data_IF_369379733132
#
_entry.id   IF_369379733132
#
_cell.length_a   1.000
_cell.length_b   1.000
_cell.length_c   1.000
_cell.angle_alpha   90.00
_cell.angle_beta   90.00
_cell.angle_gamma   90.00
#
_symmetry.space_group_name_H-M   'P 1'
#
loop_
_entity.id
_entity.type
_entity.pdbx_description
1 polymer ?
#
# COMPACT_ATOMS: atom_id res chain seq x y z
N UNK A 1 -12.70 3.26 22.00
CA UNK A 1 -11.59 2.21 22.64
C UNK A 1 -10.34 3.38 22.34
N UNK A 2 -9.59 3.31 23.41
CA UNK A 2 -7.87 3.61 23.14
C UNK A 2 -6.98 3.62 22.71
N UNK A 3 -5.89 4.31 22.35
CA UNK A 3 -4.59 3.98 21.29
C UNK A 3 -3.92 3.22 22.51
N UNK A 4 -3.11 1.89 21.82
CA UNK A 4 -1.97 1.07 22.52
C UNK A 4 -0.84 1.16 21.79
N UNK A 5 0.57 1.55 22.74
CA UNK A 5 1.56 2.06 22.26
C UNK A 5 2.33 1.01 23.03
N UNK A 6 3.29 0.13 22.12
CA UNK A 6 4.08 -0.69 23.32
C UNK A 6 5.22 0.14 23.75
N UNK A 7 5.72 -0.42 24.95
CA UNK A 7 6.55 0.81 25.40
C UNK A 7 7.97 0.88 24.78
N UNK A 8 7.93 0.33 23.52
CA UNK A 8 9.73 0.21 23.00
C UNK A 8 9.41 0.88 21.48
N UNK A 9 8.01 1.22 21.29
CA UNK A 9 8.05 2.19 20.04
C UNK A 9 8.23 3.32 20.47
N UNK A 10 8.42 4.31 19.18
CA UNK A 10 9.22 5.78 19.03
C UNK A 10 8.73 6.55 18.28
N UNK A 11 7.43 7.39 19.19
CA UNK A 11 6.79 7.86 18.60
C UNK A 11 6.93 9.50 18.65
N UNK A 12 7.59 10.63 17.62
CA UNK A 12 7.88 11.47 17.27
C UNK A 12 6.83 12.50 17.54
N UNK A 13 7.30 13.47 17.83
CA UNK A 13 6.00 14.84 18.08
C UNK A 13 5.56 15.04 17.15
N UNK A 14 4.19 15.49 17.13
CA UNK A 14 3.36 15.70 16.09
C UNK A 14 2.78 14.66 15.52
N UNK A 15 2.85 13.39 15.72
CA UNK A 15 1.92 12.51 15.33
C UNK A 15 0.89 12.33 16.13
N UNK A 16 -0.16 11.71 15.01
CA UNK A 16 -1.83 12.13 15.17
C UNK A 16 -2.16 10.59 15.32
N UNK A 17 -2.41 9.81 16.24
CA UNK A 17 -3.20 8.46 16.01
C UNK A 17 -4.52 7.99 16.70
N UNK A 18 -5.81 7.71 15.35
CA UNK A 18 -6.77 7.25 15.72
C UNK A 18 -7.34 6.66 16.83
N UNK A 19 -8.48 6.28 17.39
CA UNK A 19 -8.59 5.77 18.43
C UNK A 19 -8.72 4.39 17.84
N UNK A 20 -8.50 3.27 18.93
CA UNK A 20 -8.23 1.94 19.14
C UNK A 20 -6.97 1.24 18.12
N UNK A 21 -5.98 1.87 17.47
CA UNK A 21 -5.05 1.85 16.36
C UNK A 21 -4.16 1.17 17.75
N UNK A 22 -3.40 0.41 17.46
CA UNK A 22 -2.41 -0.53 18.00
C UNK A 22 -0.90 0.11 17.57
N UNK A 23 0.24 0.33 18.18
CA UNK A 23 1.77 -0.06 17.79
C UNK A 23 1.97 -0.42 18.72
N UNK A 24 3.01 -1.86 17.27
CA UNK A 24 3.30 -2.63 18.59
C UNK A 24 5.15 -2.54 18.92
N UNK A 25 5.50 -3.50 18.91
CA UNK A 25 7.30 -3.11 19.39
C UNK A 25 8.49 -2.39 18.19
N UNK A 26 8.89 -1.58 18.95
CA UNK A 26 10.31 -1.24 18.16
C UNK A 26 9.88 -0.73 16.78
N UNK A 27 8.30 -0.40 16.58
CA UNK A 27 7.80 0.61 15.65
C UNK A 27 8.67 2.05 15.49
N UNK A 28 8.50 2.78 15.04
CA UNK A 28 9.13 4.20 14.60
C UNK A 28 8.37 5.14 13.82
N UNK A 29 7.80 5.89 14.09
CA UNK A 29 6.49 6.65 13.08
C UNK A 29 7.27 7.77 13.64
N UNK A 30 7.60 8.81 12.08
CA UNK A 30 8.20 10.29 12.54
C UNK A 30 7.42 11.03 12.63
N UNK A 31 7.52 12.19 12.45
CA UNK A 31 6.82 13.62 12.87
C UNK A 31 6.08 14.01 11.55
N UNK A 32 5.12 14.65 12.16
CA UNK A 32 4.00 14.92 10.95
C UNK A 32 3.42 14.15 10.26
N UNK A 33 2.95 12.66 10.63
CA UNK A 33 2.52 11.64 10.42
C UNK A 33 0.51 11.63 10.69
N UNK A 34 0.08 10.88 9.93
CA UNK A 34 -1.65 10.30 11.12
C UNK A 34 -1.62 9.01 10.42
N UNK A 35 -2.18 8.71 11.24
CA UNK A 35 -2.86 7.47 11.51
C UNK A 35 -4.00 7.58 11.53
N UNK A 36 -4.98 7.08 10.88
CA UNK A 36 -6.13 7.13 11.13
C UNK A 36 -6.69 5.69 12.47
N UNK A 37 -8.11 5.64 12.90
CA UNK A 37 -8.63 4.55 13.83
C UNK A 37 -8.69 3.27 13.69
N UNK A 38 -8.82 2.46 14.43
CA UNK A 38 -8.72 1.25 14.12
C UNK A 38 -7.43 0.08 13.84
N UNK A 39 -6.22 1.20 13.58
CA UNK A 39 -5.35 0.14 12.84
C UNK A 39 -3.92 -0.48 13.67
N UNK A 40 -3.26 -1.45 13.29
CA UNK A 40 -2.44 -2.18 13.51
C UNK A 40 -1.01 -1.79 12.94
N UNK A 41 -0.27 -1.33 13.44
CA UNK A 41 1.19 -0.88 12.83
C UNK A 41 2.06 -2.19 13.78
N UNK A 42 2.26 -3.46 12.80
CA UNK A 42 3.01 -4.17 13.48
C UNK A 42 4.80 -3.58 13.77
N UNK A 43 5.22 -4.47 14.63
CA UNK A 43 6.50 -4.82 15.27
C UNK A 43 7.78 -4.15 14.30
N UNK A 44 8.72 -3.23 14.36
CA UNK A 44 9.31 -3.27 13.53
C UNK A 44 9.54 -2.41 12.52
N UNK A 45 8.31 -1.88 11.89
CA UNK A 45 7.69 -1.43 11.49
C UNK A 45 8.19 0.16 11.02
N UNK A 46 8.57 0.81 9.85
CA UNK A 46 9.14 2.42 10.19
C UNK A 46 8.68 3.48 8.80
N UNK A 47 7.51 3.94 9.68
CA UNK A 47 7.06 5.31 8.85
C UNK A 47 7.54 6.58 9.03
N UNK A 48 8.01 7.40 7.61
CA UNK A 48 8.67 8.61 8.14
C UNK A 48 7.81 9.47 7.80
N UNK A 49 8.07 10.97 8.26
CA UNK A 49 7.82 11.87 8.18
C UNK A 49 6.59 12.62 7.15
N UNK A 50 5.60 12.84 7.53
CA UNK A 50 4.31 13.16 6.44
C UNK A 50 3.41 12.38 5.40
N UNK A 51 3.95 11.36 6.57
CA UNK A 51 3.16 10.15 5.77
C UNK A 51 1.04 9.83 6.12
N UNK A 52 0.83 9.64 5.60
CA UNK A 52 -1.14 9.42 5.74
C UNK A 52 -1.34 8.01 5.99
N UNK A 53 -2.02 7.49 6.86
CA UNK A 53 -2.51 6.18 6.84
C UNK A 53 -4.14 6.67 7.54
N UNK A 54 -5.43 6.18 6.25
CA UNK A 54 -6.14 6.13 7.12
C UNK A 54 -6.83 5.24 8.03
N UNK A 55 -8.06 4.66 7.93
CA UNK A 55 -8.65 4.21 8.86
C UNK A 55 -8.40 2.69 8.69
N UNK A 56 -8.51 1.73 9.67
CA UNK A 56 -8.69 0.16 9.88
C UNK A 56 -7.46 -0.53 8.88
N UNK A 57 -6.67 0.01 8.66
CA UNK A 57 -5.06 -0.28 7.87
C UNK A 57 -4.45 -1.18 8.51
N UNK A 58 -4.05 -2.28 8.34
CA UNK A 58 -3.00 -3.11 8.61
C UNK A 58 -1.80 -3.08 8.07
N UNK A 59 -0.93 -3.13 8.55
CA UNK A 59 0.32 -3.01 8.37
C UNK A 59 1.24 -3.61 9.38
N UNK A 60 2.01 -5.24 8.48
CA UNK A 60 2.46 -5.93 9.37
C UNK A 60 4.47 -5.63 9.74
N UNK A 61 4.65 -6.85 10.62
CA UNK A 61 6.20 -6.39 10.80
C UNK A 61 7.06 -5.72 9.46
N UNK A 62 8.21 -4.96 10.05
CA UNK A 62 8.91 -4.76 9.11
C UNK A 62 8.97 -4.02 7.92
N UNK A 63 7.68 -3.23 8.02
CA UNK A 63 7.16 -2.51 6.53
C UNK A 63 8.16 -1.14 6.67
N UNK A 64 8.89 -0.78 5.49
CA UNK A 64 8.97 0.35 5.52
C UNK A 64 8.41 1.47 4.55
N UNK A 65 7.93 2.78 5.28
CA UNK A 65 6.86 3.79 4.19
C UNK A 65 7.89 5.03 4.34
N UNK A 66 8.26 5.30 3.06
CA UNK A 66 9.00 6.40 3.10
C UNK A 66 7.76 7.72 2.99
N UNK A 67 8.41 8.81 2.98
CA UNK A 67 8.10 10.30 3.07
C UNK A 67 6.84 10.03 1.36
N UNK A 68 5.91 10.95 1.31
CA UNK A 68 5.39 10.96 0.31
C UNK A 68 3.89 10.24 -0.18
N UNK A 69 3.80 8.74 0.75
CA UNK A 69 3.04 7.85 1.01
C UNK A 69 2.01 7.96 1.41
N UNK A 70 0.68 7.94 0.85
CA UNK A 70 -0.75 8.21 1.39
C UNK A 70 -1.32 6.70 1.45
N UNK A 71 -1.66 6.12 2.47
CA UNK A 71 -2.47 4.93 2.44
C UNK A 71 -3.78 4.94 2.45
N UNK A 72 -4.83 4.63 2.07
CA UNK A 72 -6.46 5.03 2.50
C UNK A 72 -6.97 4.23 2.98
N UNK A 73 -8.16 3.96 3.79
CA UNK A 73 -8.61 2.99 4.52
C UNK A 73 -9.02 1.95 4.44
N UNK A 74 -8.35 0.14 5.28
CA UNK A 74 -8.94 -1.05 4.88
C UNK A 74 -7.95 -1.75 4.18
N UNK A 75 -6.44 -1.02 3.78
CA UNK A 75 -5.28 -1.59 3.40
C UNK A 75 -5.01 -2.52 4.44
N UNK A 76 -4.09 -3.69 3.33
CA UNK A 76 -3.64 -4.33 3.91
C UNK A 76 -2.11 -4.30 3.20
N UNK A 77 -1.21 -4.12 4.04
CA UNK A 77 0.53 -4.42 4.15
C UNK A 77 1.33 -4.97 4.39
N UNK A 78 1.76 -6.16 4.20
CA UNK A 78 2.44 -7.61 4.37
C UNK A 78 3.38 -7.57 4.79
N UNK A 79 3.91 -8.03 5.39
CA UNK A 79 5.68 -8.12 6.28
C UNK A 79 6.34 -8.06 5.10
N UNK A 80 7.69 -7.60 5.83
CA UNK A 80 8.96 -7.16 4.43
C UNK A 80 8.51 -6.43 3.34
N UNK A 81 7.40 -5.45 3.51
CA UNK A 81 7.50 -4.57 2.05
C UNK A 81 7.86 -3.22 2.80
N UNK A 82 8.42 -3.11 0.86
CA UNK A 82 9.42 -1.82 1.40
C UNK A 82 8.78 -0.65 0.19
N UNK A 83 8.61 0.37 0.24
CA UNK A 83 8.35 1.70 -0.24
C UNK A 83 9.63 2.80 -0.70
N UNK A 84 9.21 3.35 -2.31
CA UNK A 84 10.93 3.95 -2.39
C UNK A 84 9.83 5.40 -3.02
N UNK A 85 10.07 6.37 -2.66
CA UNK A 85 10.24 7.76 -2.97
C UNK A 85 11.10 8.22 -4.25
N UNK A 86 11.84 8.22 -4.34
CA UNK A 86 12.87 8.73 -5.25
C UNK A 86 12.99 8.53 -6.45
N UNK A 87 13.32 9.36 -7.82
CA UNK A 87 13.44 8.64 -9.00
C UNK A 87 14.75 8.95 -9.50
N UNK A 88 15.91 9.77 -8.98
CA UNK A 88 17.22 9.90 -9.06
C UNK A 88 18.06 10.03 -8.20
N UNK A 89 17.98 8.64 -7.25
CA UNK A 89 19.01 8.28 -5.73
C UNK A 89 20.22 8.33 -6.03
N UNK A 90 20.84 9.64 -5.19
CA UNK A 90 22.51 9.51 -5.62
C UNK A 90 22.86 9.81 -3.98
N UNK A 91 23.81 9.88 -3.49
CA UNK A 91 24.70 10.05 -2.32
C UNK A 91 25.32 10.84 -2.44
N UNK A 92 26.05 11.48 -3.40
CA UNK A 92 26.43 12.50 -3.34
C UNK A 92 26.09 13.58 -4.51
N UNK A 93 26.77 14.74 -5.00
CA UNK A 93 26.91 15.35 -6.27
C UNK A 93 28.01 14.71 -7.17
N UNK A 94 27.65 14.84 -8.25
CA UNK A 94 28.08 14.57 -9.17
C UNK A 94 30.16 13.92 -9.55
N UNK A 95 30.14 15.11 -8.88
CA UNK A 95 31.99 14.95 -8.94
C UNK A 95 32.20 14.24 -7.44
N UNK A 96 31.62 14.03 -6.49
CA UNK A 96 31.61 13.03 -5.27
C UNK A 96 32.21 13.72 -4.01
N UNK A 97 32.29 15.05 -4.20
CA UNK A 97 32.61 16.02 -3.33
C UNK A 97 31.80 16.73 -1.49
N UNK A 98 30.59 16.17 -2.26
CA UNK A 98 29.25 16.39 -0.89
C UNK A 98 28.39 15.61 -1.02
N UNK A 99 27.59 14.94 0.21
CA UNK A 99 26.79 14.56 0.56
C UNK A 99 25.61 15.14 -0.29
N UNK A 100 24.37 14.85 -0.44
CA UNK A 100 23.12 15.36 -0.77
C UNK A 100 21.95 15.20 0.12
N UNK A 101 21.34 16.70 0.39
CA UNK A 101 20.51 16.12 1.42
C UNK A 101 19.34 14.76 1.22
N UNK A 102 19.19 14.84 2.32
CA UNK A 102 17.78 13.25 2.55
C UNK A 102 16.38 14.10 2.52
N UNK A 103 16.18 15.61 2.57
CA UNK A 103 15.30 16.27 2.72
C UNK A 103 14.44 15.85 1.20
N UNK A 104 12.56 15.97 1.21
CA UNK A 104 12.54 15.79 -0.05
C UNK A 104 12.66 16.76 -1.35
N UNK A 105 12.74 16.64 -2.32
CA UNK A 105 13.36 17.86 -3.51
C UNK A 105 12.25 17.45 -4.65
N UNK A 106 12.09 18.00 -5.53
CA UNK A 106 11.29 17.67 -6.80
C UNK A 106 11.11 16.48 -7.36
N UNK A 107 11.95 15.11 -6.92
CA UNK A 107 12.60 14.32 -7.44
C UNK A 107 11.75 12.47 -6.24
N UNK A 108 11.06 13.58 -4.89
CA UNK A 108 10.35 13.16 -4.15
C UNK A 108 9.17 12.71 -4.29
N UNK A 109 8.51 11.39 -5.15
CA UNK A 109 7.42 11.15 -6.13
C UNK A 109 6.57 10.83 -5.06
N UNK A 110 5.29 11.04 -5.03
CA UNK A 110 4.08 10.28 -4.47
C UNK A 110 3.65 8.87 -4.74
N UNK A 111 3.49 8.33 -3.59
CA UNK A 111 2.38 6.94 -3.79
C UNK A 111 1.69 6.49 -3.42
N UNK A 112 0.22 6.38 -3.82
CA UNK A 112 -0.72 5.88 -3.39
C UNK A 112 -1.75 4.64 -3.39
N UNK A 113 -1.80 4.28 -2.35
CA UNK A 113 -2.44 3.17 -2.11
C UNK A 113 -3.72 3.24 -1.44
N UNK A 114 -4.91 2.75 -2.14
CA UNK A 114 -5.85 3.03 -2.63
C UNK A 114 -6.83 1.93 -1.76
N UNK A 115 -8.37 2.30 -1.18
CA UNK A 115 -8.93 1.49 -0.08
C UNK A 115 -9.28 0.29 -0.62
N UNK A 116 -8.67 -0.47 0.45
CA UNK A 116 -9.12 -2.35 0.72
C UNK A 116 -7.80 -2.87 -0.45
N UNK A 117 -7.04 -2.27 -1.10
CA UNK A 117 -5.52 -2.42 -1.83
C UNK A 117 -4.87 -3.89 -0.71
N UNK A 118 -4.63 -4.85 -0.81
CA UNK A 118 -3.67 -5.79 -0.41
C UNK A 118 -2.51 -5.70 -1.13
N UNK A 119 -1.22 -5.65 -0.43
CA UNK A 119 -0.32 -5.70 -0.72
C UNK A 119 0.87 -6.90 -0.15
N UNK A 120 1.42 -8.18 -0.74
CA UNK A 120 1.98 -9.69 -0.52
C UNK A 120 2.68 -9.22 0.40
N UNK A 121 3.39 -10.21 1.15
CA UNK A 121 4.59 -9.89 2.10
C UNK A 121 5.91 -9.77 0.73
N UNK A 122 7.11 -9.08 1.28
CA UNK A 122 7.92 -9.09 0.69
C UNK A 122 8.04 -7.90 -0.62
N UNK A 123 7.02 -7.42 -0.46
CA UNK A 123 7.29 -6.75 -2.10
C UNK A 123 7.92 -5.18 -2.00
N UNK A 124 8.17 -4.73 -2.99
CA UNK A 124 8.99 -3.60 -3.21
C UNK A 124 8.14 -2.33 -4.30
N UNK A 125 7.64 -1.61 -3.85
CA UNK A 125 7.09 -0.26 -4.24
C UNK A 125 7.84 0.51 -4.72
N UNK A 126 7.57 0.63 -5.86
CA UNK A 126 8.23 2.18 -6.54
C UNK A 126 7.55 3.19 -6.27
N UNK A 127 8.15 4.35 -6.91
CA UNK A 127 7.80 5.72 -6.62
C UNK A 127 6.78 6.41 -7.94
N UNK A 128 5.88 7.35 -7.79
CA UNK A 128 5.41 8.12 -8.74
C UNK A 128 4.51 7.26 -9.70
N UNK A 129 3.25 6.21 -8.69
CA UNK A 129 2.07 5.19 -8.88
C UNK A 129 1.07 5.44 -8.22
N UNK A 130 0.07 4.47 -8.48
CA UNK A 130 -1.25 4.57 -7.82
C UNK A 130 -1.21 2.54 -7.44
N UNK A 131 -1.81 2.31 -6.60
CA UNK A 131 -2.41 1.20 -6.50
C UNK A 131 -4.00 0.98 -6.49
N UNK A 132 -4.59 0.57 -7.38
CA UNK A 132 -5.49 0.65 -6.85
C UNK A 132 -6.75 0.02 -6.15
N UNK A 133 -8.05 0.61 -5.91
CA UNK A 133 -9.18 0.00 -4.83
C UNK A 133 -8.69 -1.51 -4.62
N UNK A 134 -9.10 -1.95 -3.54
CA UNK A 134 -8.93 -3.46 -3.95
C UNK A 134 -7.96 -4.33 -4.58
N UNK A 135 -6.91 -3.34 -4.74
CA UNK A 135 -5.97 -4.57 -5.88
C UNK A 135 -5.42 -5.52 -5.16
N UNK A 136 -5.07 -6.02 -5.47
CA UNK A 136 -4.01 -7.28 -5.03
C UNK A 136 -3.00 -7.45 -5.28
N UNK A 137 -1.84 -6.85 -4.88
CA UNK A 137 -0.15 -7.69 -5.31
C UNK A 137 0.32 -8.63 -4.62
N UNK A 138 0.36 -9.60 -4.85
CA UNK A 138 1.09 -11.37 -4.32
C UNK A 138 2.39 -10.61 -3.99
N UNK A 139 2.95 -11.90 -2.87
CA UNK A 139 4.01 -11.78 -1.98
C UNK A 139 4.93 -11.72 -3.28
N UNK A 140 6.61 -10.77 -2.87
CA UNK A 140 7.76 -11.11 -3.55
C UNK A 140 7.67 -10.07 -4.72
N UNK A 141 6.58 -9.20 -5.26
CA UNK A 141 6.47 -8.67 -6.31
C UNK A 141 7.24 -7.54 -5.99
N UNK A 142 7.49 -7.13 -7.51
CA UNK A 142 8.32 -5.55 -7.58
C UNK A 142 7.59 -4.71 -8.58
N UNK A 143 6.80 -3.71 -7.81
CA UNK A 143 5.54 -2.96 -8.30
C UNK A 143 6.47 -1.77 -9.19
N UNK A 144 6.09 -1.60 -10.52
CA UNK A 144 6.80 -0.77 -11.03
C UNK A 144 6.61 0.32 -12.01
N UNK A 145 4.80 0.28 -11.80
CA UNK A 145 3.57 0.60 -12.58
C UNK A 145 2.61 1.08 -11.35
N UNK A 146 1.72 2.02 -12.27
CA UNK A 146 -0.04 1.49 -11.34
C UNK A 146 -0.18 0.45 -11.23
N UNK A 147 -1.07 0.10 -10.37
CA UNK A 147 -1.89 -0.92 -10.65
C UNK A 147 -3.51 -0.68 -10.43
N UNK A 148 -3.96 -0.63 -11.67
CA UNK A 148 -5.79 -0.50 -11.39
C UNK A 148 -6.48 -0.98 -10.19
N UNK A 149 -7.71 -0.50 -10.46
CA UNK A 149 -8.56 -1.04 -9.18
C UNK A 149 -9.14 -2.69 -9.32
N UNK A 150 -9.04 -3.64 -8.37
CA UNK A 150 -9.46 -4.61 -7.95
C UNK A 150 -8.10 -5.65 -9.06
N UNK A 151 -7.20 -5.46 -9.55
CA UNK A 151 -6.53 -6.24 -10.34
C UNK A 151 -5.51 -7.17 -9.51
N UNK A 152 -5.21 -8.13 -9.65
CA UNK A 152 -4.29 -9.16 -9.34
C UNK A 152 -3.02 -8.99 -10.32
N UNK A 153 -1.86 -8.50 -9.67
CA UNK A 153 -0.59 -7.95 -10.19
C UNK A 153 0.15 -9.23 -9.27
N UNK A 154 1.27 -9.86 -10.06
CA UNK A 154 2.13 -10.52 -9.41
C UNK A 154 3.54 -10.72 -10.05
N UNK A 155 4.65 -10.76 -9.83
CA UNK A 155 5.85 -10.88 -10.51
C UNK A 155 6.86 -9.53 -10.42
N UNK A 156 8.23 -10.02 -10.92
CA UNK A 156 9.12 -9.10 -11.13
C UNK A 156 9.81 -8.87 -12.91
N UNK A 157 9.10 -7.95 -13.07
CA UNK A 157 8.08 -6.41 -12.76
C UNK A 157 7.15 -7.41 -12.12
N UNK A 158 5.90 -6.51 -11.18
CA UNK A 158 4.57 -6.93 -11.05
C UNK A 158 3.82 -6.40 -12.46
N UNK A 159 3.34 -7.86 -13.14
CA UNK A 159 2.03 -7.69 -14.35
C UNK A 159 0.58 -8.17 -13.73
N UNK A 160 -0.38 -7.58 -14.50
CA UNK A 160 -1.59 -7.87 -14.22
C UNK A 160 -2.06 -9.00 -14.77
N UNK A 161 -2.48 -10.38 -13.95
CA UNK A 161 -2.98 -11.40 -14.38
C UNK A 161 -4.58 -11.72 -13.97
N UNK A 162 -4.78 -11.13 -13.41
CA UNK A 162 -6.19 -11.92 -13.28
C UNK A 162 -7.24 -10.18 -12.54
N UNK A 163 -8.12 -10.24 -12.58
CA UNK A 163 -8.87 -9.65 -11.34
C UNK A 163 -9.56 -10.60 -10.31
N UNK A 164 -9.60 -9.43 -9.02
CA UNK A 164 -9.98 -10.27 -7.83
C UNK A 164 -11.55 -9.07 -7.48
N UNK A 165 -11.98 -9.86 -6.47
CA UNK A 165 -13.20 -9.37 -5.63
C UNK A 165 -12.60 -8.45 -4.23
N UNK A 166 -13.80 -7.59 -3.93
CA UNK A 166 -13.24 -7.05 -2.77
C UNK A 166 -13.12 -7.97 -1.87
N UNK A 167 -13.22 -9.03 -1.60
CA UNK A 167 -13.66 -10.11 -0.70
C UNK A 167 -11.78 -11.07 -0.81
N UNK A 168 -11.04 -10.60 -1.78
CA UNK A 168 -9.80 -11.17 -1.94
C UNK A 168 -9.77 -11.95 -2.68
N UNK A 169 -11.47 -12.80 -3.39
CA UNK A 169 -11.06 -14.21 -4.32
C UNK A 169 -11.27 -13.86 -5.55
N UNK A 170 -10.30 -14.43 -6.56
CA UNK A 170 -9.75 -14.28 -7.89
C UNK A 170 -11.26 -14.59 -8.37
N UNK A 171 -12.17 -13.45 -9.24
CA UNK A 171 -13.08 -13.74 -10.37
C UNK A 171 -12.37 -14.20 -11.60
N UNK A 172 -11.29 -13.71 -11.98
CA UNK A 172 -10.95 -14.42 -13.18
C UNK A 172 -9.35 -13.96 -13.86
N UNK A 173 -8.72 -15.07 -14.66
CA UNK A 173 -7.50 -14.92 -15.10
C UNK A 173 -7.16 -13.91 -16.59
N UNK A 174 -6.43 -12.71 -16.95
CA UNK A 174 -7.55 -12.03 -18.05
C UNK A 174 -6.67 -13.29 -18.99
N UNK A 175 -5.73 -13.69 -19.14
CA UNK A 175 -5.86 -14.73 -20.23
C UNK A 175 -6.92 -15.70 -20.60
N UNK A 176 -8.00 -15.66 -19.57
CA UNK A 176 -9.51 -16.22 -20.06
C UNK A 176 -9.92 -15.45 -20.44
N UNK A 177 -9.43 -13.99 -20.71
CA UNK A 177 -10.31 -12.96 -21.22
C UNK A 177 -10.80 -13.16 -22.60
N UNK A 178 -11.70 -13.42 -23.01
CA UNK A 178 -12.24 -13.30 -24.70
C UNK A 178 -13.10 -12.08 -25.33
N UNK A 179 -14.32 -11.90 -23.99
CA UNK A 179 -14.93 -10.41 -24.54
C UNK A 179 -15.52 -9.66 -23.21
N UNK A 180 -16.24 -8.72 -22.85
CA UNK A 180 -17.08 -8.28 -22.39
C UNK A 180 -18.03 -9.48 -21.38
N UNK A 181 -17.72 -9.38 -19.92
CA UNK A 181 -18.35 -10.77 -19.23
C UNK A 181 -18.51 -10.06 -17.77
N UNK A 182 -19.76 -10.58 -17.53
CA UNK A 182 -20.03 -10.47 -15.98
C UNK A 182 -19.70 -12.00 -15.11
N UNK A 183 -19.54 -11.35 -14.42
CA UNK A 183 -18.70 -12.42 -13.57
C UNK A 183 -19.09 -12.16 -11.57
N UNK A 184 -19.76 -13.33 -11.22
CA UNK A 184 -20.14 -13.21 -10.24
C UNK A 184 -19.48 -13.68 -8.76
N UNK A 185 -18.96 -12.89 -7.99
CA UNK A 185 -17.75 -13.69 -6.57
C UNK A 185 -18.75 -15.00 -6.11
N UNK A 186 -17.80 -16.26 -6.53
CA UNK A 186 -18.06 -17.71 -5.51
C UNK A 186 -18.51 -17.56 -4.01
N UNK A 187 -17.65 -16.75 -3.75
CA UNK A 187 -17.78 -16.51 -2.19
C UNK A 187 -18.56 -15.39 -1.89
N UNK A 188 -18.78 -14.47 -1.85
CA UNK A 188 -19.49 -13.26 -1.57
C UNK A 188 -20.87 -12.42 -2.43
N UNK A 189 -20.95 -13.46 -3.77
CA UNK A 189 -21.81 -12.83 -4.37
C UNK A 189 -22.24 -11.80 -5.45
N UNK A 190 -21.23 -11.40 -4.96
CA UNK A 190 -21.13 -9.55 -5.56
C UNK A 190 -20.74 -10.08 -7.02
N UNK A 191 -21.35 -9.14 -7.75
CA UNK A 191 -21.19 -9.01 -9.43
C UNK A 191 -20.21 -8.16 -9.77
N UNK A 192 -19.06 -8.13 -10.84
CA UNK A 192 -18.29 -7.18 -11.41
C UNK A 192 -18.44 -7.80 -12.91
N UNK A 193 -18.40 -6.73 -13.59
CA UNK A 193 -18.36 -6.67 -14.94
C UNK A 193 -16.68 -6.28 -15.41
N UNK A 194 -16.20 -7.52 -16.54
CA UNK A 194 -15.18 -7.33 -16.91
C UNK A 194 -15.10 -6.76 -18.22
N UNK A 195 -14.19 -5.84 -18.58
CA UNK A 195 -14.15 -5.33 -20.53
C UNK A 195 -13.13 -4.71 -20.28
N UNK A 196 -12.14 -5.39 -21.26
CA UNK A 196 -10.77 -5.08 -21.63
C UNK A 196 -9.70 -5.06 -20.45
N UNK A 197 -9.73 -6.06 -19.44
CA UNK A 197 -9.44 -5.74 -18.08
C UNK A 197 -9.59 -4.77 -17.25
N UNK A 198 -10.82 -3.86 -17.61
CA UNK A 198 -11.26 -2.83 -16.56
C UNK A 198 -12.31 -4.19 -15.72
N UNK A 199 -12.11 -3.65 -14.96
CA UNK A 199 -13.23 -4.34 -13.34
C UNK A 199 -14.00 -3.45 -13.30
N UNK A 200 -15.58 -3.42 -12.97
CA UNK A 200 -16.23 -2.57 -12.49
C UNK A 200 -17.73 -3.08 -11.91
N UNK A 201 -17.29 -3.22 -10.36
CA UNK A 201 -18.32 -3.31 -9.25
C UNK A 201 -19.81 -2.65 -9.45
N UNK A 202 -20.52 -3.55 -9.91
CA UNK A 202 -21.89 -3.35 -10.62
C UNK A 202 -23.22 -3.10 -9.24
N UNK A 203 -22.60 -3.71 -7.91
CA UNK A 203 -23.73 -3.14 -7.36
C UNK A 203 -22.57 -3.21 -5.83
N UNK A 204 -21.97 -2.63 -5.12
CA UNK A 204 -21.38 -1.49 -3.99
C UNK A 204 -22.07 -2.01 -2.77
N UNK A 205 -22.12 -2.48 -2.41
CA UNK A 205 -22.30 -2.27 -0.63
C UNK A 205 -22.16 -1.39 0.00
N UNK A 206 -23.00 -0.57 0.46
CA UNK A 206 -23.22 1.08 0.90
C UNK A 206 -22.57 0.92 2.23
#
# INVERSE_FOLDING_TARGET
MSVRIHPTALIESNVEIGAGTSVWDNVHIRHSSTIGEECIIGEKTYVAYGVHIGHRVKINAMVYICNAVTIEDGVMISAGTIFTNDRFPRATTPDLKQLRSSDPDEHTLPTLVKAGATIGAGCTIGNDLSIGRFAMIGMGSLVTKSVPDFHLVIGHPAKSVGAVCRCGQLLLRFAEATEKQIVDCSVCGLPYEINDQIVTELNPPQ
#
